data_IF_011373643170
#
_entry.id   IF_011373643170
#
_cell.length_a   1.000
_cell.length_b   1.000
_cell.length_c   1.000
_cell.angle_alpha   90.00
_cell.angle_beta   90.00
_cell.angle_gamma   90.00
#
_symmetry.space_group_name_H-M   'P 1'
#
loop_
_entity.id
_entity.type
_entity.pdbx_description
1 polymer ?
#
# COMPACT_ATOMS: atom_id res chain seq x y z
N UNK A 1 -24.42 8.32 19.38
CA UNK A 1 -23.90 9.05 18.45
C UNK A 1 -24.36 8.39 17.05
N UNK A 2 -25.19 9.15 15.96
CA UNK A 2 -25.03 8.77 14.55
C UNK A 2 -24.08 7.75 14.03
N UNK A 3 -24.70 6.92 13.37
CA UNK A 3 -23.47 6.05 12.38
C UNK A 3 -22.89 6.84 11.73
N UNK A 4 -22.95 7.52 10.68
CA UNK A 4 -22.52 8.67 10.15
C UNK A 4 -21.37 9.21 10.87
N UNK A 5 -21.59 9.65 12.24
CA UNK A 5 -20.49 10.26 12.68
C UNK A 5 -19.69 9.33 13.25
N UNK A 6 -19.69 7.68 14.16
CA UNK A 6 -19.02 7.06 14.23
C UNK A 6 -18.20 7.06 12.94
N UNK A 7 -18.63 6.06 12.10
CA UNK A 7 -18.12 5.80 11.02
C UNK A 7 -16.75 7.33 10.48
N UNK A 8 -17.38 8.18 10.07
CA UNK A 8 -16.57 9.14 10.26
C UNK A 8 -15.22 9.20 11.32
N UNK A 9 -15.24 9.61 12.85
CA UNK A 9 -14.54 9.35 14.02
C UNK A 9 -13.31 7.96 14.06
N UNK A 10 -14.09 7.04 13.55
CA UNK A 10 -13.64 5.66 13.73
C UNK A 10 -12.42 5.88 11.92
N UNK A 11 -12.86 5.96 11.19
CA UNK A 11 -11.90 6.64 10.07
C UNK A 11 -10.80 7.60 10.08
N UNK A 12 -11.06 8.77 10.65
CA UNK A 12 -10.13 9.02 10.95
C UNK A 12 -9.25 8.80 12.47
N UNK A 13 -9.29 7.70 13.04
CA UNK A 13 -8.65 7.45 14.42
C UNK A 13 -7.83 6.28 13.34
N UNK A 14 -8.57 5.45 12.42
CA UNK A 14 -7.75 4.44 11.64
C UNK A 14 -7.15 5.35 10.63
N UNK A 15 -7.41 6.23 9.69
CA UNK A 15 -6.36 6.90 8.68
C UNK A 15 -4.86 7.60 9.77
N UNK A 16 -4.94 8.07 10.97
CA UNK A 16 -4.08 8.63 11.46
C UNK A 16 -2.98 7.37 12.16
N UNK A 17 -3.15 6.32 12.63
CA UNK A 17 -2.62 4.66 12.51
C UNK A 17 -2.28 4.31 11.58
N UNK A 18 -2.97 4.23 10.66
CA UNK A 18 -2.66 3.56 9.31
C UNK A 18 -1.35 2.74 8.88
N UNK A 19 -0.22 3.45 9.29
CA UNK A 19 1.39 3.17 9.56
C UNK A 19 1.78 1.83 10.37
N UNK A 20 0.77 1.54 11.54
CA UNK A 20 1.16 0.56 12.43
C UNK A 20 0.30 -0.93 11.80
N UNK A 21 -0.34 -0.34 11.02
CA UNK A 21 -1.35 -1.90 10.58
C UNK A 21 -0.34 -3.05 10.27
N UNK A 22 0.50 -3.33 9.27
CA UNK A 22 1.70 -3.85 8.94
C UNK A 22 1.85 -4.77 10.10
N UNK A 23 2.25 -3.73 11.59
CA UNK A 23 2.47 -5.00 12.71
C UNK A 23 1.63 -5.86 12.77
N UNK A 24 0.33 -5.40 13.53
CA UNK A 24 -0.83 -6.28 13.65
C UNK A 24 -0.76 -7.39 12.66
N UNK A 25 -1.01 -7.41 11.43
CA UNK A 25 -0.47 -8.44 10.43
C UNK A 25 0.77 -9.23 10.51
N UNK A 26 1.96 -8.58 10.55
CA UNK A 26 2.93 -9.90 11.00
C UNK A 26 3.01 -10.28 12.11
N UNK A 27 2.24 -9.79 13.24
CA UNK A 27 2.01 -10.64 14.43
C UNK A 27 0.80 -11.43 14.31
N UNK A 28 -0.51 -11.36 13.46
CA UNK A 28 -0.91 -12.62 13.28
C UNK A 28 -0.28 -13.49 12.20
N UNK A 29 0.70 -13.07 11.75
CA UNK A 29 1.37 -13.78 10.81
C UNK A 29 2.32 -15.27 11.51
N UNK A 30 2.61 -14.81 12.45
CA UNK A 30 3.24 -15.93 13.07
C UNK A 30 2.36 -16.66 13.60
N UNK A 31 1.55 -17.23 14.04
CA UNK A 31 0.51 -18.07 14.36
C UNK A 31 -0.07 -18.95 13.08
N UNK A 32 -0.54 -18.38 11.98
CA UNK A 32 -0.85 -18.46 10.76
C UNK A 32 0.23 -19.62 10.07
N UNK A 33 1.85 -19.22 10.00
CA UNK A 33 2.77 -19.95 9.09
C UNK A 33 3.16 -21.01 10.28
N UNK A 34 2.87 -21.18 11.79
CA UNK A 34 3.24 -22.16 12.58
C UNK A 34 2.38 -22.97 12.25
N UNK A 35 0.98 -22.51 12.23
CA UNK A 35 -0.26 -24.15 11.91
C UNK A 35 -0.45 -24.24 10.25
N UNK A 36 0.27 -23.50 9.24
CA UNK A 36 -0.07 -24.08 7.76
C UNK A 36 0.74 -25.13 7.87
N UNK A 37 0.08 -26.11 7.52
CA UNK A 37 0.93 -27.64 6.75
C UNK A 37 1.27 -27.24 5.26
N UNK A 38 2.62 -26.86 4.89
CA UNK A 38 2.45 -27.26 3.11
C UNK A 38 3.23 -28.34 3.02
N UNK A 39 2.65 -29.21 3.24
CA UNK A 39 3.34 -30.91 2.55
C UNK A 39 2.83 -31.50 1.91
N UNK A 40 0.87 -30.99 1.38
CA UNK A 40 0.13 -30.88 0.60
C UNK A 40 0.31 -30.56 -0.56
N UNK A 41 1.49 -29.04 -0.98
CA UNK A 41 2.01 -28.76 -1.46
C UNK A 41 3.18 -28.65 -2.60
N UNK A 42 3.41 -29.58 -3.66
CA UNK A 42 4.49 -29.85 -4.52
C UNK A 42 5.83 -28.92 -4.70
N UNK A 43 6.73 -29.13 -4.41
CA UNK A 43 7.51 -27.33 -4.59
C UNK A 43 7.47 -27.01 -6.05
N UNK A 44 7.57 -27.49 -7.05
CA UNK A 44 6.69 -26.53 -8.30
C UNK A 44 5.40 -25.89 -7.68
N UNK A 45 4.26 -26.19 -7.16
CA UNK A 45 3.36 -25.48 -7.10
C UNK A 45 3.78 -24.35 -5.69
N UNK A 46 4.46 -24.63 -5.16
CA UNK A 46 5.07 -23.61 -4.11
C UNK A 46 5.80 -22.73 -4.93
N UNK A 47 7.01 -22.82 -5.62
CA UNK A 47 7.35 -22.18 -6.40
C UNK A 47 6.33 -21.19 -7.82
N UNK A 48 5.11 -21.24 -8.17
CA UNK A 48 4.39 -20.82 -8.79
C UNK A 48 3.34 -19.97 -8.02
N UNK A 49 3.23 -20.37 -6.79
CA UNK A 49 2.44 -19.47 -5.86
C UNK A 49 3.79 -17.96 -5.24
N UNK A 50 4.63 -18.04 -5.02
CA UNK A 50 5.30 -17.15 -4.98
C UNK A 50 5.80 -16.43 -6.11
N UNK A 51 6.18 -16.89 -7.42
CA UNK A 51 6.07 -15.89 -8.29
C UNK A 51 4.63 -14.96 -8.71
N UNK A 52 3.84 -15.70 -8.41
CA UNK A 52 2.74 -15.09 -7.88
C UNK A 52 2.29 -13.93 -7.36
N UNK A 53 2.58 -14.26 -6.03
CA UNK A 53 2.98 -13.54 -4.54
C UNK A 53 3.56 -12.23 -5.02
N UNK A 54 4.78 -12.49 -5.34
CA UNK A 54 5.38 -11.26 -5.74
C UNK A 54 5.13 -10.20 -7.19
N UNK A 55 4.85 -11.17 -7.71
CA UNK A 55 4.25 -10.26 -9.15
C UNK A 55 3.12 -9.90 -8.80
N UNK A 56 1.83 -10.03 -7.57
CA UNK A 56 0.74 -9.10 -6.98
C UNK A 56 1.89 -8.19 -6.45
N UNK A 57 2.41 -8.14 -5.44
CA UNK A 57 3.38 -6.94 -5.03
C UNK A 57 4.16 -5.93 -5.56
N UNK A 58 4.56 -6.75 -7.09
CA UNK A 58 4.90 -5.48 -7.54
C UNK A 58 4.27 -4.73 -8.36
N UNK A 59 2.97 -5.23 -8.74
CA UNK A 59 1.86 -4.49 -9.29
C UNK A 59 1.00 -3.87 -8.59
N UNK A 60 0.99 -4.25 -7.37
CA UNK A 60 0.59 -2.66 -6.23
C UNK A 60 1.49 -1.89 -6.21
N UNK A 61 2.95 -2.22 -6.08
CA UNK A 61 4.28 -0.98 -6.12
C UNK A 61 4.16 -0.22 -7.22
N UNK A 62 3.49 -0.71 -8.74
CA UNK A 62 3.55 0.08 -9.92
C UNK A 62 2.29 0.80 -9.56
N UNK A 63 1.13 0.22 -9.29
CA UNK A 63 -0.30 1.61 -8.83
C UNK A 63 -0.10 2.91 -8.03
N UNK A 64 1.01 2.50 -7.43
CA UNK A 64 1.33 3.37 -6.15
C UNK A 64 2.25 4.40 -6.81
N UNK A 65 3.29 3.73 -7.63
CA UNK A 65 4.35 4.67 -8.35
C UNK A 65 3.40 5.46 -9.53
N UNK A 66 2.74 4.91 -10.13
CA UNK A 66 1.58 5.96 -11.13
C UNK A 66 1.24 6.84 -10.46
N UNK A 67 0.27 6.75 -9.83
CA UNK A 67 -0.46 7.22 -8.78
C UNK A 67 0.19 9.01 -8.28
N UNK A 68 1.57 8.12 -7.35
CA UNK A 68 2.12 9.14 -7.17
C UNK A 68 3.34 10.16 -7.91
N UNK A 69 3.92 9.37 -8.82
CA UNK A 69 4.47 9.85 -9.85
C UNK A 69 3.79 10.80 -10.84
N UNK A 70 2.00 11.08 -10.70
CA UNK A 70 1.82 11.62 -11.50
C UNK A 70 0.78 12.88 -10.31
N UNK A 71 1.14 12.77 -9.67
CA UNK A 71 0.62 13.86 -8.31
C UNK A 71 0.80 15.21 -8.08
N UNK A 72 -0.42 16.22 -8.48
CA UNK A 72 0.52 17.70 -8.41
C UNK A 72 0.42 17.79 -6.96
N UNK A 73 1.06 19.15 -6.75
CA UNK A 73 1.26 19.83 -5.48
C UNK A 73 -0.11 19.96 -5.03
N UNK A 74 -0.16 19.59 -3.23
CA UNK A 74 -1.24 20.10 -2.94
C UNK A 74 -2.63 19.30 -3.07
N UNK A 75 -2.36 18.20 -3.91
CA UNK A 75 -3.29 17.28 -3.68
C UNK A 75 -4.04 16.22 -2.75
N UNK A 76 -2.97 16.36 -1.72
CA UNK A 76 -2.67 15.25 -0.61
C UNK A 76 -1.66 15.84 0.26
N UNK A 77 -1.86 15.71 1.57
CA UNK A 77 -1.37 15.84 2.61
C UNK A 77 -1.07 14.77 3.42
N UNK A 78 0.40 14.39 4.05
CA UNK A 78 0.65 13.30 4.65
C UNK A 78 0.77 13.98 6.35
N UNK A 79 0.21 13.25 7.06
CA UNK A 79 0.18 12.97 8.89
C UNK A 79 0.41 14.97 9.33
N UNK A 80 -0.45 16.21 9.22
CA UNK A 80 -0.36 17.07 9.72
C UNK A 80 -1.39 16.61 11.19
N UNK A 81 -0.57 17.94 12.47
CA UNK A 81 -1.06 17.44 13.67
C UNK A 81 -2.79 18.17 13.35
N UNK A 82 -3.28 18.58 12.25
CA UNK A 82 -4.81 19.10 11.84
C UNK A 82 -5.16 18.12 10.89
N UNK A 83 -5.16 16.34 10.46
CA UNK A 83 -5.68 15.95 9.96
C UNK A 83 -5.49 15.58 8.54
N UNK A 84 -6.56 15.90 7.71
CA UNK A 84 -6.46 15.43 6.23
C UNK A 84 -6.82 17.13 5.86
N UNK A 85 -5.46 17.06 4.82
CA UNK A 85 -5.29 18.23 4.19
C UNK A 85 -5.26 17.95 2.57
N UNK A 86 -5.66 19.21 1.44
CA UNK A 86 -5.78 18.87 0.22
C UNK A 86 -6.27 20.74 -0.01
N UNK A 87 -5.23 21.28 -1.01
CA UNK A 87 -5.71 22.53 -1.51
C UNK A 87 -6.63 22.03 -2.73
N UNK A 88 -6.76 21.12 -3.62
CA UNK A 88 -7.25 21.20 -4.92
C UNK A 88 -7.74 19.49 -4.73
N UNK A 89 -8.08 19.30 -5.99
CA UNK A 89 -8.75 17.96 -5.84
C UNK A 89 -8.67 17.50 -7.16
N UNK A 90 -7.30 15.82 -7.10
CA UNK A 90 -6.89 15.26 -8.23
C UNK A 90 -8.05 14.63 -9.08
N UNK A 91 -8.29 14.97 -10.01
CA UNK A 91 -9.27 14.50 -11.08
C UNK A 91 -9.00 13.70 -12.24
N UNK A 92 -7.97 13.67 -12.33
CA UNK A 92 -7.08 13.38 -13.07
C UNK A 92 -6.06 11.51 -13.22
N UNK A 93 -5.61 11.04 -14.90
CA UNK A 93 -4.48 10.14 -14.48
C UNK A 93 -5.00 8.80 -13.85
N UNK A 94 -4.59 7.85 -12.85
CA UNK A 94 -5.31 7.19 -12.33
C UNK A 94 -6.36 7.52 -11.45
N UNK A 95 -6.26 8.62 -10.67
CA UNK A 95 -7.62 9.09 -9.73
C UNK A 95 -9.13 9.52 -11.05
N UNK A 96 -9.20 9.40 -12.19
CA UNK A 96 -10.14 9.59 -13.11
C UNK A 96 -10.61 8.00 -13.28
N UNK A 97 -9.68 6.86 -12.95
CA UNK A 97 -10.23 5.53 -13.06
C UNK A 97 -10.54 5.07 -11.88
N UNK A 98 -10.04 5.74 -10.81
CA UNK A 98 -10.21 5.30 -9.18
C UNK A 98 -10.32 6.03 -8.15
N UNK A 99 -11.05 6.24 -7.19
CA UNK A 99 -10.89 7.52 -6.24
C UNK A 99 -9.39 7.24 -5.56
N UNK A 100 -9.16 6.01 -5.36
CA UNK A 100 -8.30 5.68 -4.20
C UNK A 100 -7.21 4.69 -4.26
N UNK A 101 -6.44 5.16 -5.70
CA UNK A 101 -5.17 4.17 -6.33
C UNK A 101 -4.61 4.01 -4.90
N UNK A 102 -3.62 4.61 -4.13
CA UNK A 102 -2.70 4.42 -3.11
C UNK A 102 -3.53 2.84 -2.19
N UNK A 103 -4.66 3.26 -1.92
CA UNK A 103 -5.31 2.25 -1.15
C UNK A 103 -5.28 0.75 -2.14
N UNK A 104 -5.33 1.29 -3.12
CA UNK A 104 -5.52 -0.22 -4.27
C UNK A 104 -4.06 -0.62 -4.39
N UNK A 105 -2.97 0.16 -4.43
CA UNK A 105 -2.00 -0.21 -4.46
C UNK A 105 -1.40 -1.00 -3.37
N UNK A 106 -1.82 -0.25 -2.17
CA UNK A 106 -1.43 -1.02 -0.66
C UNK A 106 -1.99 -2.36 -0.51
N UNK A 107 -3.38 -2.99 -0.90
CA UNK A 107 -3.49 -3.86 -1.28
C UNK A 107 -2.61 -4.81 -1.74
N UNK A 108 -2.55 -4.36 -2.95
CA UNK A 108 -1.76 -5.51 -3.84
C UNK A 108 -0.41 -5.68 -3.10
N UNK A 109 0.15 -4.90 -2.73
CA UNK A 109 1.58 -5.07 -1.74
C UNK A 109 1.62 -6.13 -0.68
N UNK A 110 0.30 -5.90 -0.02
CA UNK A 110 0.46 -6.67 1.62
C UNK A 110 -0.60 -7.89 1.43
N UNK A 111 -1.07 -8.04 0.08
CA UNK A 111 -1.64 -9.33 -0.20
C UNK A 111 -0.57 -10.59 -1.06
N UNK A 112 -0.13 -9.69 -1.39
CA UNK A 112 1.19 -10.98 -1.70
C UNK A 112 2.37 -11.30 -1.05
N UNK A 113 2.40 -10.64 -0.09
CA UNK A 113 3.14 -11.24 1.92
C UNK A 113 2.08 -12.21 1.99
N UNK A 114 0.94 -12.28 2.50
CA UNK A 114 -0.45 -12.77 2.60
C UNK A 114 0.07 -14.33 1.79
N UNK A 115 -0.39 -13.74 0.39
CA UNK A 115 -0.32 -15.30 -0.31
C UNK A 115 0.71 -16.04 -0.04
N UNK A 116 1.99 -15.31 0.12
CA UNK A 116 3.34 -16.26 0.25
C UNK A 116 3.60 -17.08 1.98
N UNK A 117 2.62 -17.24 3.23
CA UNK A 117 2.09 -17.62 3.86
C UNK A 117 1.87 -19.48 3.24
N UNK A 118 1.23 -19.29 2.10
CA UNK A 118 0.74 -20.68 1.08
C UNK A 118 -0.75 -20.93 1.87
N UNK A 119 -1.62 -19.68 2.49
CA UNK A 119 -2.50 -20.21 3.72
C UNK A 119 -4.12 -19.22 2.85
N UNK A 120 -4.86 -19.96 1.81
CA UNK A 120 -6.03 -19.32 1.27
C UNK A 120 -6.97 -18.59 2.18
N UNK A 121 -7.24 -19.17 3.63
CA UNK A 121 -8.34 -19.44 4.80
C UNK A 121 -7.53 -17.44 5.30
N UNK A 122 -5.86 -17.67 4.90
CA UNK A 122 -5.49 -16.49 5.57
C UNK A 122 -5.52 -15.22 5.02
N UNK A 123 -5.54 -15.38 3.64
CA UNK A 123 -5.51 -14.20 2.51
C UNK A 123 -7.06 -13.88 2.52
N UNK A 124 -7.94 -14.76 2.41
CA UNK A 124 -9.53 -14.30 2.83
C UNK A 124 -9.94 -13.57 3.70
N UNK A 125 -9.31 -13.82 4.83
CA UNK A 125 -9.31 -13.25 6.35
C UNK A 125 -9.07 -12.04 5.78
N UNK A 126 -7.61 -11.72 5.55
CA UNK A 126 -7.25 -10.26 5.90
C UNK A 126 -7.48 -9.51 4.39
N UNK A 127 -8.10 -10.03 3.30
CA UNK A 127 -9.11 -9.49 2.16
C UNK A 127 -10.17 -8.74 2.80
N UNK A 128 -11.10 -9.42 3.44
CA UNK A 128 -12.36 -8.81 4.05
C UNK A 128 -11.74 -8.05 5.53
N UNK A 129 -11.00 -8.16 6.31
CA UNK A 129 -10.50 -7.43 7.15
C UNK A 129 -9.57 -5.87 6.20
N UNK A 130 -9.27 -6.22 5.43
CA UNK A 130 -8.47 -4.90 4.29
C UNK A 130 -9.65 -4.11 3.93
N UNK A 131 -11.04 -4.81 3.47
CA UNK A 131 -12.02 -4.28 3.12
C UNK A 131 -12.86 -3.56 4.28
N UNK A 132 -12.90 -4.01 5.34
CA UNK A 132 -13.54 -3.42 6.30
C UNK A 132 -12.91 -1.89 7.24
N UNK A 133 -11.55 -2.04 7.04
CA UNK A 133 -10.40 -1.06 7.61
C UNK A 133 -10.47 -0.01 6.43
N UNK A 134 -10.35 -0.18 5.53
CA UNK A 134 -10.11 0.76 4.43
C UNK A 134 -11.38 1.66 3.70
N UNK A 135 -12.66 0.78 4.05
CA UNK A 135 -13.91 1.36 3.83
C UNK A 135 -13.99 2.91 4.80
N UNK A 136 -13.50 2.43 5.89
CA UNK A 136 -13.71 3.50 7.07
C UNK A 136 -13.31 4.57 6.95
N UNK A 137 -11.89 4.38 6.49
CA UNK A 137 -10.63 5.52 5.81
C UNK A 137 -11.28 6.12 5.07
N UNK A 138 -11.95 5.45 3.79
CA UNK A 138 -11.54 6.24 2.53
C UNK A 138 -13.18 6.45 2.85
N UNK A 139 -14.02 6.27 3.55
CA UNK A 139 -15.37 7.12 4.28
C UNK A 139 -15.12 8.32 4.73
N UNK A 140 -14.28 8.38 5.94
CA UNK A 140 -14.12 9.57 6.29
C UNK A 140 -12.92 10.83 5.54
N UNK A 141 -12.24 10.20 4.68
CA UNK A 141 -11.29 11.14 3.67
C UNK A 141 -12.62 11.51 1.88
N UNK A 142 -13.58 10.69 1.68
CA UNK A 142 -14.44 11.10 1.33
C UNK A 142 -15.43 12.86 1.81
N UNK A 143 -15.97 12.55 3.18
CA UNK A 143 -16.85 13.24 3.97
C UNK A 143 -16.03 14.93 4.07
N UNK A 144 -14.43 14.35 3.87
CA UNK A 144 -13.72 15.60 4.27
C UNK A 144 -13.30 16.56 3.03
N UNK A 145 -13.49 15.61 1.65
CA UNK A 145 -13.24 15.81 0.28
C UNK A 145 -14.42 16.53 -0.05
N UNK A 146 -15.54 15.80 0.82
CA UNK A 146 -17.15 16.53 -0.02
C UNK A 146 -17.25 18.14 0.98
N UNK A 147 -17.13 18.01 2.19
CA UNK A 147 -17.29 19.18 2.53
C UNK A 147 -16.60 20.06 2.95
N UNK A 148 -14.86 19.87 2.00
CA UNK A 148 -14.13 20.87 1.18
C UNK A 148 -14.53 21.70 -0.08
N UNK A 149 -14.89 20.38 -0.90
CA UNK A 149 -14.73 20.71 -2.25
C UNK A 149 -16.31 21.06 -2.98
N UNK A 150 -17.49 20.74 -2.16
CA UNK A 150 -18.44 20.17 -2.39
C UNK A 150 -19.14 19.57 -3.71
N UNK A 151 -19.66 20.05 -4.47
CA UNK A 151 -20.27 19.60 -5.52
C UNK A 151 -19.07 19.00 -6.74
N UNK A 152 -17.90 20.04 -6.94
CA UNK A 152 -16.95 19.50 -7.30
C UNK A 152 -16.38 17.88 -7.35
N UNK A 153 -16.40 17.80 -5.97
CA UNK A 153 -16.31 16.61 -5.40
C UNK A 153 -17.76 15.74 -5.68
N UNK A 154 -18.55 15.32 -5.52
CA UNK A 154 -19.64 14.92 -5.97
C UNK A 154 -19.66 14.68 -7.66
N UNK A 155 -19.56 15.51 -7.93
CA UNK A 155 -19.86 15.43 -9.48
C UNK A 155 -18.66 14.28 -10.23
N UNK A 156 -17.09 14.48 -9.48
CA UNK A 156 -16.27 13.75 -9.87
C UNK A 156 -16.44 12.36 -9.86
N UNK A 157 -16.85 12.03 -7.87
CA UNK A 157 -17.04 11.26 -7.31
C UNK A 157 -18.29 10.16 -7.89
N UNK A 158 -19.34 11.02 -8.04
CA UNK A 158 -21.10 9.99 -9.17
C UNK A 158 -19.93 9.12 -10.11
N UNK A 159 -18.98 9.59 -10.75
CA UNK A 159 -18.67 8.89 -11.78
C UNK A 159 -17.28 7.99 -11.74
N UNK A 160 -16.34 8.57 -10.82
CA UNK A 160 -15.34 7.64 -10.44
C UNK A 160 -15.66 6.06 -9.62
N UNK A 161 -15.53 5.65 -9.85
CA UNK A 161 -15.64 4.23 -8.78
C UNK A 161 -14.30 4.31 -7.78
N UNK A 162 -14.59 3.75 -6.52
CA UNK A 162 -14.43 3.48 -4.94
C UNK A 162 -12.84 2.91 -5.51
N UNK A 163 -12.90 1.78 -5.68
CA UNK A 163 -11.50 0.78 -5.33
C UNK A 163 -11.36 -0.02 -6.90
N UNK A 164 -12.62 -0.46 -7.16
CA UNK A 164 -12.19 -1.11 -8.78
C UNK A 164 -12.37 -0.10 -9.86
N UNK A 165 -10.97 -0.31 -10.62
CA UNK A 165 -10.57 0.72 -11.82
C UNK A 165 -11.56 0.62 -12.89
N UNK A 166 -11.80 1.41 -13.17
CA UNK A 166 -12.64 1.86 -14.40
C UNK A 166 -11.58 2.56 -15.93
N UNK A 167 -10.99 1.53 -16.36
CA UNK A 167 -9.83 1.88 -17.71
C UNK A 167 -10.56 3.12 -18.65
N UNK A 168 -11.84 2.58 -18.98
CA UNK A 168 -12.58 3.64 -19.67
C UNK A 168 -12.60 4.97 -19.62
N UNK A 169 -12.65 4.95 -18.14
CA UNK A 169 -12.42 7.04 -17.75
C UNK A 169 -11.34 7.32 -17.55
N UNK A 170 -10.54 6.90 -18.39
CA UNK A 170 -8.74 7.68 -18.16
C UNK A 170 -9.22 9.46 -18.53
N UNK A 171 -8.55 9.77 -18.13
CA UNK A 171 -8.03 11.54 -18.18
C UNK A 171 -7.02 11.78 -18.40
N UNK A 172 -5.96 12.17 -19.20
CA UNK A 172 -4.45 12.52 -18.99
C UNK A 172 -4.03 13.73 -18.11
N UNK A 173 -3.21 13.49 -17.29
CA UNK A 173 -2.64 13.80 -16.42
C UNK A 173 -2.42 14.91 -16.72
N UNK A 174 -2.46 15.74 -15.94
CA UNK A 174 -2.13 17.49 -15.43
C UNK A 174 -0.86 17.44 -15.88
N UNK A 175 0.14 16.96 -14.80
CA UNK A 175 1.48 16.92 -14.85
C UNK A 175 2.10 15.58 -15.52
N UNK A 176 3.10 15.49 -16.18
CA UNK A 176 3.70 14.29 -16.44
C UNK A 176 4.29 13.05 -15.81
N UNK A 177 4.59 12.25 -15.45
CA UNK A 177 5.01 11.05 -14.89
C UNK A 177 6.43 11.20 -14.28
N UNK A 178 6.99 11.57 -13.09
CA UNK A 178 8.03 11.67 -12.27
C UNK A 178 8.50 10.28 -11.88
N UNK A 179 9.83 10.22 -11.93
CA UNK A 179 10.69 9.07 -11.04
C UNK A 179 11.55 9.43 -9.97
N UNK A 180 11.52 10.89 -9.96
CA UNK A 180 12.24 11.75 -8.92
C UNK A 180 10.85 11.76 -7.55
N UNK A 181 10.12 12.00 -7.83
CA UNK A 181 9.08 11.90 -7.01
C UNK A 181 8.21 10.55 -6.63
N UNK A 182 8.65 9.07 -7.08
CA UNK A 182 8.21 7.72 -6.67
C UNK A 182 10.00 7.95 -5.88
N UNK A 183 10.90 8.00 -6.54
CA UNK A 183 11.97 7.86 -5.52
C UNK A 183 12.43 8.33 -4.14
N UNK A 184 11.68 9.41 -4.45
CA UNK A 184 11.56 10.46 -2.83
C UNK A 184 10.33 9.65 -2.08
N UNK A 185 9.84 8.72 -2.27
CA UNK A 185 8.04 9.01 -1.56
C UNK A 185 8.30 7.51 -1.69
N UNK A 186 8.06 6.33 -2.13
CA UNK A 186 8.14 5.34 -2.29
C UNK A 186 9.09 4.11 -1.77
N UNK A 187 10.29 4.56 -1.43
CA UNK A 187 11.58 4.00 -0.62
C UNK A 187 11.12 3.11 0.66
N UNK A 188 10.46 3.62 1.24
CA UNK A 188 9.80 2.90 2.29
C UNK A 188 8.56 1.96 2.44
N UNK A 189 7.83 2.35 1.12
CA UNK A 189 6.89 1.07 0.90
C UNK A 189 7.46 -0.18 0.35
N UNK A 190 8.82 0.48 -0.33
CA UNK A 190 9.26 -0.84 -1.18
C UNK A 190 10.53 -1.90 -0.11
N UNK A 191 10.73 -0.90 0.69
CA UNK A 191 11.51 -1.79 1.58
C UNK A 191 10.86 -2.76 3.16
N UNK A 192 9.59 -1.95 3.36
CA UNK A 192 8.32 -2.67 4.01
C UNK A 192 8.01 -3.94 3.43
N UNK A 193 7.73 -3.77 1.97
CA UNK A 193 7.25 -5.19 1.28
C UNK A 193 8.31 -6.31 1.21
N UNK A 194 9.58 -5.96 0.94
CA UNK A 194 10.73 -6.80 1.21
C UNK A 194 10.89 -7.65 2.76
N UNK A 195 10.67 -6.42 3.60
CA UNK A 195 10.96 -7.17 5.24
C UNK A 195 9.84 -8.21 5.10
N UNK A 196 8.28 -7.22 4.94
CA UNK A 196 7.36 -8.84 4.97
C UNK A 196 7.78 -9.91 3.86
N UNK A 197 7.92 -10.44 3.47
CA UNK A 197 8.34 -11.35 2.15
C UNK A 197 9.57 -12.20 3.47
N UNK A 198 10.71 -11.01 3.77
CA UNK A 198 11.76 -11.93 4.47
C UNK A 198 11.32 -12.63 5.89
N UNK A 199 10.60 -11.78 6.83
CA UNK A 199 9.88 -12.11 7.73
C UNK A 199 8.99 -13.55 7.58
N UNK A 200 8.05 -13.36 6.59
CA UNK A 200 7.40 -14.86 6.27
C UNK A 200 8.33 -16.13 6.16
N UNK A 201 9.71 -15.84 5.00
CA UNK A 201 10.37 -16.71 4.78
C UNK A 201 11.02 -17.03 6.07
N UNK A 202 11.61 -16.38 6.52
CA UNK A 202 12.16 -16.56 7.76
C UNK A 202 11.52 -17.45 9.24
N UNK A 203 9.74 -17.12 9.21
CA UNK A 203 9.21 -18.14 10.07
C UNK A 203 8.91 -19.24 9.81
N UNK A 204 8.88 -18.98 8.50
CA UNK A 204 8.71 -20.75 7.47
C UNK A 204 9.92 -21.47 8.10
N UNK A 205 11.19 -20.84 7.43
CA UNK A 205 12.27 -21.85 7.82
C UNK A 205 12.67 -22.30 9.50
N UNK A 206 12.43 -20.92 10.08
CA UNK A 206 12.53 -21.47 12.26
C UNK A 206 11.41 -22.75 11.84
N UNK A 207 10.13 -22.46 11.71
CA UNK A 207 9.19 -23.57 12.50
C UNK A 207 9.02 -24.95 11.23
N UNK A 208 9.75 -24.45 10.28
CA UNK A 208 10.07 -26.16 9.86
C UNK A 208 11.39 -26.96 9.97
N UNK A 209 12.44 -26.02 10.34
CA UNK A 209 13.69 -26.93 10.56
C UNK A 209 14.14 -26.17 12.00
N UNK A 210 13.63 -25.44 12.36
CA UNK A 210 13.71 -25.22 14.04
C UNK A 210 15.08 -24.20 14.18
N UNK A 211 15.64 -23.71 13.09
CA UNK A 211 17.30 -23.08 13.10
C UNK A 211 16.21 -21.93 11.99
N UNK A 212 17.65 -20.81 12.18
CA UNK A 212 17.92 -19.40 11.71
C UNK A 212 18.35 -19.89 10.31
N UNK A 213 18.22 -19.56 9.03
CA UNK A 213 19.07 -19.94 7.80
C UNK A 213 18.90 -18.08 6.97
N UNK A 214 20.19 -17.12 7.21
CA UNK A 214 20.31 -16.07 7.49
C UNK A 214 20.91 -15.65 5.86
N UNK A 215 21.61 -17.23 4.85
CA UNK A 215 21.81 -16.64 3.31
C UNK A 215 21.00 -17.27 3.03
N UNK A 216 19.96 -16.83 2.55
CA UNK A 216 18.48 -17.15 1.39
C UNK A 216 18.44 -15.77 0.44
N UNK A 217 18.01 -16.19 -0.74
CA UNK A 217 17.80 -15.29 -1.44
C UNK A 217 16.85 -13.84 -1.28
N UNK A 218 16.16 -14.02 -0.24
CA UNK A 218 15.30 -12.74 0.60
C UNK A 218 16.44 -11.77 1.15
N UNK A 219 17.57 -12.24 1.98
CA UNK A 219 18.09 -11.75 3.16
C UNK A 219 19.44 -10.82 2.01
N UNK A 220 19.75 -11.11 0.91
CA UNK A 220 20.44 -10.87 -0.54
C UNK A 220 19.47 -9.39 -1.05
N UNK A 221 18.33 -9.90 -1.30
CA UNK A 221 16.98 -9.28 -1.87
C UNK A 221 16.59 -8.14 -0.65
N UNK A 222 16.88 -7.99 0.79
CA UNK A 222 16.69 -7.01 1.85
C UNK A 222 17.92 -6.15 1.99
N UNK A 223 18.69 -6.91 2.06
CA UNK A 223 19.85 -5.64 1.90
C UNK A 223 20.50 -4.96 0.68
N UNK A 224 19.89 -5.35 -0.82
CA UNK A 224 20.18 -4.59 -1.45
C UNK A 224 18.71 -3.46 -1.33
N UNK A 225 18.02 -3.89 -0.85
CA UNK A 225 16.62 -2.72 -0.54
C UNK A 225 16.72 -1.73 0.21
N UNK A 226 17.82 -2.35 1.12
CA UNK A 226 17.70 -1.49 2.24
C UNK A 226 19.07 -0.75 2.02
N UNK A 227 19.97 -1.11 1.43
CA UNK A 227 21.11 -0.18 1.09
C UNK A 227 20.22 1.58 -0.33
N UNK A 228 19.39 0.77 -0.95
CA UNK A 228 18.55 1.87 -1.98
C UNK A 228 18.35 2.65 -1.15
N UNK A 229 16.95 1.77 -0.38
CA UNK A 229 16.37 2.82 0.59
C UNK A 229 17.21 4.17 1.52
N UNK A 230 18.30 3.67 2.21
CA UNK A 230 19.41 4.62 3.49
C UNK A 230 19.57 5.17 1.96
N UNK A 231 20.07 5.10 1.20
CA UNK A 231 20.20 6.35 -0.12
C UNK A 231 19.38 7.34 -0.26
N UNK A 232 17.88 6.41 -0.07
CA UNK A 232 17.24 7.61 -1.11
C UNK A 232 16.44 8.42 -0.08
N UNK A 233 16.72 8.11 1.23
CA UNK A 233 16.19 8.56 2.71
C UNK A 233 17.64 9.76 2.70
N UNK A 234 19.06 9.62 2.79
CA UNK A 234 19.73 10.68 2.76
C UNK A 234 19.62 11.60 1.47
N UNK A 235 19.38 11.21 0.32
CA UNK A 235 19.36 12.01 -0.51
C UNK A 235 17.97 13.11 -0.19
N UNK A 236 17.13 12.64 0.33
CA UNK A 236 15.59 13.09 0.27
C UNK A 236 16.24 14.50 1.36
N UNK A 237 16.43 13.96 3.12
CA UNK A 237 16.97 14.43 4.21
C UNK A 237 17.80 15.77 4.06
N UNK A 238 19.15 15.06 3.24
CA UNK A 238 20.19 15.93 3.21
C UNK A 238 20.64 16.97 2.22
N UNK A 239 20.06 16.47 0.90
CA UNK A 239 20.41 17.54 -0.73
C UNK A 239 19.43 17.77 -1.39
N UNK A 240 19.65 18.32 -2.45
CA UNK A 240 17.99 19.07 -3.37
C UNK A 240 17.97 17.91 -4.45
N UNK A 241 19.02 17.10 -4.39
CA UNK A 241 18.83 15.87 -6.08
C UNK A 241 17.92 15.56 -6.03
N UNK A 242 16.48 15.45 -5.12
CA UNK A 242 15.36 14.83 -5.08
C UNK A 242 13.77 15.62 -4.74
N UNK A 243 14.23 16.78 -4.46
CA UNK A 243 13.28 17.94 -4.96
C UNK A 243 12.84 18.31 -5.98
N UNK A 244 11.37 18.46 -6.02
CA UNK A 244 11.12 19.03 -7.30
C UNK A 244 9.90 20.01 -7.08
N UNK A 245 9.61 21.37 -7.64
CA UNK A 245 8.92 22.00 -7.33
C UNK A 245 7.55 21.82 -8.33
N UNK A 246 6.69 21.99 -7.67
CA UNK A 246 4.66 21.97 -8.12
C UNK A 246 4.27 19.88 -8.27
N UNK A 247 5.52 19.53 -7.22
CA UNK A 247 4.95 18.30 -6.90
C UNK A 247 5.21 18.36 -6.00
N UNK A 248 3.71 16.76 -5.08
CA UNK A 248 3.70 16.90 -3.70
C UNK A 248 4.38 16.00 -3.21
#
# INVERSE_FOLDING_TARGET
MALVNAFEKEGNFLFKHRGEIPIVLFLVAIPVVYFTDTNFLSGQTKGIIIDIAVSISILGFLIRAIAIGTTPKGTSGRNTKEGQVAESLNTSGIYSMVRHPLYLGNYFMWIGIVLFTYNFAFVTIITLAFWLYYERIMFAEERFLERKFGDAYMNWANVTPAFIPCFRKYKKNVIPFSFVSVLRREYSGLLATVVGFVFIDDLRIYFTTGGYKLETTWHYALIAILLIALILRSLKHYTSVLKEEGRS
#
